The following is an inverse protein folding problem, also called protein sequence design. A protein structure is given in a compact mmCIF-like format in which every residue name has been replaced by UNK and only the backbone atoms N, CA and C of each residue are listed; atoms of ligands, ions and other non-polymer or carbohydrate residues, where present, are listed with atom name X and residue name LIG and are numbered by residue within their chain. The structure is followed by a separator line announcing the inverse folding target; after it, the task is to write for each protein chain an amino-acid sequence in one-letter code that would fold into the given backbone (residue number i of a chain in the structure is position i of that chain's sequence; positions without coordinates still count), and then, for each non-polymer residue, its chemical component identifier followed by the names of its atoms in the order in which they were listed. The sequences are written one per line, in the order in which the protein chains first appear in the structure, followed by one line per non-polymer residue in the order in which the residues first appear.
data_IF_038989847030
#
_entry.id   IF_038989847030
#
_cell.length_a   1.000
_cell.length_b   1.000
_cell.length_c   1.000
_cell.angle_alpha   90.00
_cell.angle_beta   90.00
_cell.angle_gamma   90.00
#
_symmetry.space_group_name_H-M   'P 1'
#
loop_
_entity.id
_entity.type
_entity.pdbx_description
1 polymer ?
#
# COMPACT_ATOMS: atom_id res chain seq x y z
N UNK A 1 13.30 51.34 -9.54
CA UNK A 1 11.34 51.79 -10.16
C UNK A 1 10.77 51.31 -9.28
N UNK A 2 9.73 52.18 -9.18
CA UNK A 2 8.13 51.68 -7.90
C UNK A 2 7.78 50.64 -8.21
N UNK A 3 8.03 49.75 -7.45
CA UNK A 3 7.03 48.14 -7.46
C UNK A 3 5.80 48.21 -7.84
N UNK A 4 5.62 47.76 -9.05
CA UNK A 4 4.38 47.92 -9.89
C UNK A 4 3.09 46.59 -9.15
N UNK A 5 2.40 47.56 -8.57
CA UNK A 5 1.05 47.21 -8.03
C UNK A 5 0.48 45.34 -8.14
N UNK A 6 0.74 45.00 -9.22
CA UNK A 6 0.77 43.24 -10.02
C UNK A 6 1.89 42.43 -9.50
N UNK A 7 3.15 43.09 -9.05
CA UNK A 7 4.04 42.32 -8.40
C UNK A 7 3.53 42.16 -6.77
N UNK A 8 2.93 43.28 -6.31
CA UNK A 8 2.16 42.99 -5.02
C UNK A 8 1.56 41.96 -5.16
N UNK A 9 0.40 41.99 -5.81
CA UNK A 9 -0.71 41.28 -5.97
C UNK A 9 -0.29 39.15 -6.24
N UNK A 10 1.15 39.15 -6.97
CA UNK A 10 1.11 37.97 -7.55
C UNK A 10 2.38 37.58 -6.13
N UNK A 11 2.88 38.37 -5.21
CA UNK A 11 3.83 38.06 -4.29
C UNK A 11 2.72 37.48 -3.34
N UNK A 12 1.58 37.99 -2.71
CA UNK A 12 0.44 37.60 -2.02
C UNK A 12 0.08 36.36 -2.16
N UNK A 13 -0.36 36.06 -3.59
CA UNK A 13 -0.90 34.24 -3.86
C UNK A 13 0.32 33.91 -3.69
N UNK A 14 1.87 34.02 -4.23
CA UNK A 14 2.70 33.09 -4.40
C UNK A 14 2.47 32.50 -2.42
N UNK A 15 2.68 33.49 -1.49
CA UNK A 15 2.68 33.72 -0.39
C UNK A 15 1.52 32.84 0.59
N UNK A 16 0.45 33.02 -0.15
CA UNK A 16 -0.80 32.05 0.20
C UNK A 16 -0.63 30.67 -0.35
N UNK A 17 0.04 30.34 -1.28
CA UNK A 17 0.35 28.71 -1.36
C UNK A 17 1.43 28.25 -1.22
N UNK A 18 2.30 29.04 -0.60
CA UNK A 18 3.43 28.76 0.34
C UNK A 18 2.87 28.94 1.72
N UNK A 19 2.14 29.57 1.89
CA UNK A 19 1.53 28.82 3.25
C UNK A 19 0.48 27.78 3.51
N UNK A 20 -0.35 27.95 2.28
CA UNK A 20 -0.50 26.24 2.20
C UNK A 20 -0.10 24.73 2.35
N UNK A 21 1.04 24.63 1.66
CA UNK A 21 2.01 23.80 1.38
C UNK A 21 2.02 23.42 2.61
N UNK A 22 2.62 24.33 3.24
CA UNK A 22 3.78 24.38 4.89
C UNK A 22 2.21 23.96 6.18
N UNK A 23 0.73 24.40 6.03
CA UNK A 23 -0.09 23.55 7.10
C UNK A 23 -0.80 22.29 6.27
N UNK A 24 -0.17 21.95 5.26
CA UNK A 24 -0.37 20.30 4.86
C UNK A 24 -0.97 20.18 3.06
N UNK A 25 -0.64 19.45 2.33
CA UNK A 25 -0.66 19.39 1.15
C UNK A 25 -2.06 18.37 1.02
N UNK A 26 -3.00 19.11 0.28
CA UNK A 26 -4.07 18.08 -0.02
C UNK A 26 -3.96 17.27 -1.39
N UNK A 27 -4.73 16.47 -1.87
CA UNK A 27 -4.41 15.51 -3.16
C UNK A 27 -4.74 16.64 -4.52
N UNK A 28 -5.88 17.35 -4.51
CA UNK A 28 -5.94 18.74 -5.20
C UNK A 28 -4.80 20.44 -5.47
N UNK A 29 -3.73 19.87 -4.69
CA UNK A 29 -3.15 21.22 -4.07
C UNK A 29 -1.94 21.37 -5.62
N UNK A 30 -1.19 19.90 -5.64
CA UNK A 30 -0.10 19.81 -6.20
C UNK A 30 -0.90 20.50 -7.77
N UNK A 31 -1.72 19.65 -8.53
CA UNK A 31 -1.85 20.51 -9.70
C UNK A 31 -2.67 21.57 -10.43
N UNK A 32 -2.86 22.52 -9.03
CA UNK A 32 -3.42 23.78 -8.65
C UNK A 32 -2.00 24.18 -8.84
N UNK A 33 -1.47 24.31 -8.11
CA UNK A 33 -0.13 25.24 -7.62
C UNK A 33 0.92 24.80 -9.34
N UNK A 34 0.72 23.72 -9.81
CA UNK A 34 1.82 23.82 -10.55
C UNK A 34 1.51 24.66 -11.90
N UNK A 35 -0.27 24.63 -11.95
CA UNK A 35 -0.75 25.15 -13.27
C UNK A 35 -0.71 26.85 -13.05
N UNK A 36 -0.27 27.17 -11.64
CA UNK A 36 -0.38 28.68 -11.10
C UNK A 36 0.90 29.13 -11.49
N UNK A 37 1.53 28.85 -11.60
CA UNK A 37 3.47 28.65 -11.92
C UNK A 37 3.58 28.14 -13.49
N UNK A 38 3.07 27.37 -14.17
CA UNK A 38 3.21 27.72 -15.37
C UNK A 38 2.28 28.72 -16.24
N UNK A 39 1.25 28.80 -15.58
CA UNK A 39 0.17 29.68 -16.43
C UNK A 39 0.22 31.34 -15.92
N UNK A 40 0.81 31.40 -15.25
CA UNK A 40 0.98 32.61 -14.56
C UNK A 40 2.10 33.35 -13.99
N UNK A 41 2.94 32.43 -13.67
CA UNK A 41 4.38 32.96 -12.99
C UNK A 41 5.26 33.14 -14.45
N UNK A 42 5.76 31.39 -15.14
CA UNK A 42 6.93 31.64 -16.32
C UNK A 42 6.44 32.71 -17.07
N UNK A 43 5.52 32.46 -17.74
CA UNK A 43 5.11 34.13 -18.62
C UNK A 43 6.01 35.11 -18.31
N UNK A 44 6.05 35.60 -17.06
CA UNK A 44 6.30 37.05 -16.27
C UNK A 44 7.62 36.83 -16.45
N UNK A 45 8.39 35.57 -16.81
CA UNK A 45 10.03 35.78 -16.96
C UNK A 45 10.73 36.62 -17.76
N UNK A 46 10.60 36.66 -18.74
CA UNK A 46 11.01 37.66 -19.89
C UNK A 46 11.17 39.18 -19.17
N UNK A 47 10.43 39.73 -18.71
CA UNK A 47 9.65 40.80 -18.20
C UNK A 47 11.03 40.99 -16.91
N UNK A 48 10.50 39.80 -16.38
CA UNK A 48 11.07 39.34 -14.97
C UNK A 48 12.55 40.00 -14.73
N UNK A 49 13.28 39.21 -15.71
CA UNK A 49 14.90 39.00 -15.90
C UNK A 49 15.48 40.27 -16.48
N UNK A 50 14.29 41.30 -16.71
CA UNK A 50 15.40 42.77 -16.71
C UNK A 50 15.51 43.68 -15.39
N UNK A 51 14.50 43.07 -14.27
CA UNK A 51 14.71 43.81 -13.01
C UNK A 51 16.27 43.50 -12.12
N UNK A 52 16.94 42.80 -12.85
CA UNK A 52 18.31 43.01 -12.67
C UNK A 52 19.20 41.38 -12.01
N UNK A 53 20.17 41.70 -12.23
CA UNK A 53 20.91 40.29 -12.06
C UNK A 53 20.73 39.47 -10.86
N UNK A 54 20.20 39.96 -10.00
CA UNK A 54 19.90 38.99 -8.77
C UNK A 54 18.11 37.95 -9.17
N UNK A 55 17.58 38.39 -10.18
CA UNK A 55 16.09 38.00 -10.28
C UNK A 55 16.74 36.78 -11.48
N UNK A 56 17.14 37.62 -12.48
CA UNK A 56 18.27 36.80 -13.83
C UNK A 56 18.42 35.22 -13.10
N UNK A 57 19.42 35.22 -11.99
CA UNK A 57 19.88 34.34 -11.57
C UNK A 57 19.17 33.22 -10.61
N UNK A 58 17.57 33.72 -10.11
CA UNK A 58 16.42 32.60 -9.46
C UNK A 58 15.53 32.34 -10.71
N UNK A 59 15.42 32.87 -11.78
CA UNK A 59 15.15 32.47 -12.93
C UNK A 59 15.47 31.57 -13.98
N UNK A 60 17.40 31.62 -13.84
CA UNK A 60 17.82 30.84 -14.42
C UNK A 60 18.09 29.10 -13.44
N UNK A 61 17.96 29.26 -11.98
CA UNK A 61 18.14 28.27 -11.20
C UNK A 61 16.61 27.36 -11.26
N UNK A 62 15.48 28.25 -11.30
CA UNK A 62 14.36 27.25 -12.07
C UNK A 62 14.06 27.04 -12.67
N UNK A 63 14.55 27.03 -13.84
CA UNK A 63 14.59 26.45 -15.57
C UNK A 63 15.93 25.84 -15.80
N UNK A 64 16.78 25.40 -15.11
CA UNK A 64 17.46 24.65 -14.77
C UNK A 64 17.09 22.92 -14.05
N UNK A 65 16.14 23.78 -12.98
CA UNK A 65 15.53 22.80 -12.13
C UNK A 65 14.15 21.94 -13.04
N UNK A 66 14.24 22.60 -13.77
CA UNK A 66 12.82 22.09 -14.43
C UNK A 66 13.18 20.69 -15.16
N UNK A 67 12.53 19.50 -15.36
CA UNK A 67 12.48 18.46 -15.98
C UNK A 67 11.95 18.63 -17.32
N UNK A 68 12.98 18.43 -18.58
CA UNK A 68 12.56 18.94 -20.01
C UNK A 68 11.15 17.67 -20.21
N UNK A 69 11.39 16.69 -19.79
CA UNK A 69 9.81 15.42 -20.07
C UNK A 69 8.76 15.97 -19.31
N UNK A 70 8.62 16.58 -18.32
CA UNK A 70 7.71 16.97 -17.82
C UNK A 70 6.82 18.05 -17.54
N UNK A 71 8.00 19.08 -17.79
CA UNK A 71 7.99 20.48 -17.86
C UNK A 71 7.99 21.05 -16.62
N UNK A 72 8.01 20.01 -15.84
CA UNK A 72 8.20 21.35 -14.34
C UNK A 72 9.41 20.50 -13.39
N UNK A 73 9.36 21.24 -12.04
CA UNK A 73 10.35 20.53 -11.64
C UNK A 73 10.15 19.33 -10.43
N UNK A 74 10.62 18.07 -11.12
CA UNK A 74 10.54 17.09 -10.88
C UNK A 74 11.09 16.07 -9.87
N UNK A 75 11.94 16.54 -9.38
CA UNK A 75 13.25 15.74 -8.22
C UNK A 75 12.69 15.07 -7.27
N UNK A 76 11.63 15.54 -6.54
CA UNK A 76 11.48 14.58 -5.47
C UNK A 76 10.18 13.85 -6.19
N UNK A 77 9.62 14.26 -6.47
CA UNK A 77 7.56 13.18 -7.01
C UNK A 77 8.68 11.95 -7.90
N UNK A 78 9.91 12.52 -8.48
CA UNK A 78 10.61 11.16 -9.04
C UNK A 78 11.22 10.33 -8.25
N UNK A 79 12.31 11.07 -7.29
CA UNK A 79 12.59 10.00 -6.63
C UNK A 79 11.77 9.12 -5.65
N UNK A 80 10.66 9.82 -4.95
CA UNK A 80 9.31 8.79 -4.09
C UNK A 80 9.05 7.95 -5.60
N UNK A 81 8.66 8.08 -6.72
CA UNK A 81 7.92 7.10 -7.58
C UNK A 81 9.30 6.41 -8.02
N UNK A 82 10.25 6.02 -7.93
CA UNK A 82 11.39 5.08 -8.23
C UNK A 82 11.58 4.67 -7.08
N UNK A 83 11.58 4.91 -5.96
CA UNK A 83 11.56 4.37 -4.23
C UNK A 83 10.00 2.77 -4.40
N UNK A 84 8.76 3.56 -4.71
CA UNK A 84 7.60 2.64 -4.89
C UNK A 84 7.99 1.49 -5.69
N UNK A 85 8.54 2.22 -7.09
CA UNK A 85 9.13 1.23 -8.22
C UNK A 85 9.46 0.28 -7.82
N UNK A 86 11.07 0.60 -6.42
CA UNK A 86 11.85 -0.45 -6.39
C UNK A 86 11.27 -1.28 -5.12
N UNK A 87 10.90 -0.75 -4.11
CA UNK A 87 9.94 -1.68 -3.06
C UNK A 87 8.59 -2.28 -3.53
N UNK A 88 8.05 -1.90 -4.60
CA UNK A 88 6.99 -2.94 -5.28
C UNK A 88 7.38 -3.82 -6.29
N UNK A 89 8.36 -3.52 -7.10
CA UNK A 89 9.00 -4.72 -7.62
C UNK A 89 9.40 -5.69 -6.77
N UNK A 90 9.85 -5.27 -5.48
CA UNK A 90 10.74 -6.30 -4.63
C UNK A 90 9.56 -7.14 -4.20
N UNK A 91 8.59 -6.84 -3.90
CA UNK A 91 7.19 -7.15 -2.72
C UNK A 91 6.75 -8.31 -3.74
N UNK A 92 6.39 -7.73 -4.70
CA UNK A 92 5.82 -8.66 -6.05
C UNK A 92 6.95 -10.04 -6.14
N UNK A 93 7.67 -9.68 -6.36
CA UNK A 93 9.07 -10.95 -6.78
C UNK A 93 8.49 -12.14 -5.81
N UNK A 94 8.80 -11.17 -4.09
CA UNK A 94 8.45 -12.23 -3.09
C UNK A 94 7.53 -12.92 -3.01
N UNK A 95 6.09 -12.05 -3.31
CA UNK A 95 4.79 -13.04 -3.74
C UNK A 95 4.81 -13.60 -4.41
N UNK A 96 5.12 -13.50 -5.59
CA UNK A 96 4.70 -14.54 -7.14
C UNK A 96 5.58 -15.48 -6.90
N UNK A 97 6.78 -15.85 -6.22
CA UNK A 97 7.77 -17.01 -5.49
C UNK A 97 7.40 -17.61 -4.95
N UNK A 98 6.08 -17.02 -3.89
CA UNK A 98 5.81 -17.81 -2.14
C UNK A 98 4.30 -18.31 -2.91
N UNK A 99 3.40 -17.68 -4.05
CA UNK A 99 2.12 -17.96 -4.66
C UNK A 99 2.67 -19.46 -5.49
N UNK A 100 3.74 -19.10 -6.60
CA UNK A 100 4.16 -20.49 -6.96
C UNK A 100 4.53 -21.98 -6.24
N UNK A 101 5.24 -21.77 -4.85
CA UNK A 101 5.04 -22.91 -4.19
C UNK A 101 3.56 -22.92 -3.33
N UNK A 102 2.82 -22.52 -2.88
CA UNK A 102 1.25 -22.33 -2.80
C UNK A 102 0.61 -23.27 -3.57
N UNK A 103 0.70 -22.74 -4.65
CA UNK A 103 0.17 -23.33 -5.91
C UNK A 103 0.25 -24.74 -6.15
N UNK A 104 1.58 -25.22 -5.98
CA UNK A 104 2.41 -26.53 -5.97
C UNK A 104 1.91 -27.58 -5.05
N UNK A 105 1.12 -27.06 -4.10
CA UNK A 105 0.96 -27.54 -2.56
C UNK A 105 -0.92 -28.11 -2.63
N UNK A 106 -1.72 -26.94 -3.45
CA UNK A 106 -3.27 -26.93 -3.66
C UNK A 106 -3.44 -25.80 -4.82
N UNK A 107 -4.31 -25.95 -5.61
CA UNK A 107 -4.23 -25.31 -6.75
C UNK A 107 -5.59 -24.30 -6.79
N UNK A 108 -5.48 -23.24 -6.96
CA UNK A 108 -6.58 -22.49 -6.09
C UNK A 108 -6.58 -20.92 -7.25
N UNK A 109 -7.45 -19.81 -7.41
CA UNK A 109 -7.45 -18.92 -8.12
C UNK A 109 -6.66 -17.74 -7.24
N UNK A 110 -6.13 -17.37 -7.96
CA UNK A 110 -5.05 -16.29 -7.37
C UNK A 110 -4.77 -14.99 -7.90
N UNK A 111 -5.85 -13.41 -7.53
CA UNK A 111 -5.76 -12.38 -8.08
C UNK A 111 -5.22 -11.89 -7.72
N UNK A 112 -4.25 -10.67 -8.23
CA UNK A 112 -3.56 -10.00 -7.75
C UNK A 112 -4.03 -8.49 -8.54
N UNK A 113 -3.61 -7.22 -8.07
CA UNK A 113 -3.61 -6.09 -8.47
C UNK A 113 -2.41 -4.90 -7.64
N UNK A 114 -1.75 -4.37 -8.58
CA UNK A 114 -0.88 -3.31 -8.42
C UNK A 114 -1.06 -2.18 -8.70
N UNK A 115 -1.23 -1.22 -7.08
CA UNK A 115 -1.24 -0.15 -7.09
C UNK A 115 -0.05 0.93 -6.81
N UNK A 116 -0.11 1.75 -5.59
CA UNK A 116 1.11 2.11 -4.74
C UNK A 116 1.56 0.82 -3.86
N UNK A 117 0.75 -0.08 -3.81
CA UNK A 117 1.19 -1.17 -3.31
C UNK A 117 0.71 -2.54 -4.26
N UNK A 118 0.43 -3.68 -3.11
CA UNK A 118 0.17 -4.94 -3.48
C UNK A 118 -1.44 -5.58 -2.75
N UNK A 119 -1.87 -5.96 -3.64
CA UNK A 119 -3.25 -6.37 -3.08
C UNK A 119 -3.44 -7.92 -3.99
N UNK A 120 -4.17 -8.66 -2.85
CA UNK A 120 -3.91 -10.02 -3.77
C UNK A 120 -5.14 -10.44 -2.92
N UNK A 121 -6.02 -11.60 -3.83
CA UNK A 121 -6.96 -12.40 -2.72
C UNK A 121 -7.27 -13.74 -3.50
N UNK A 122 -7.38 -14.74 -2.86
CA UNK A 122 -7.43 -15.94 -3.17
C UNK A 122 -9.37 -17.14 -3.14
N UNK A 123 -9.10 -17.06 -3.88
CA UNK A 123 -10.53 -18.35 -4.28
C UNK A 123 -9.94 -20.05 -3.81
N UNK A 124 -10.85 -20.42 -3.30
CA UNK A 124 -10.73 -21.67 -2.89
C UNK A 124 -12.03 -22.58 -2.70
N UNK A 125 -11.71 -23.72 -3.34
CA UNK A 125 -13.40 -24.07 -2.62
C UNK A 125 -13.33 -25.99 -3.86
N UNK A 126 -14.09 -26.56 -3.30
CA UNK A 126 -14.79 -27.93 -4.15
C UNK A 126 -14.99 -27.32 -5.68
N UNK A 127 -15.87 -26.30 -5.99
CA UNK A 127 -16.18 -25.73 -6.95
C UNK A 127 -15.08 -25.18 -8.26
N UNK A 128 -13.98 -25.13 -8.05
CA UNK A 128 -12.61 -24.25 -8.67
C UNK A 128 -11.99 -25.54 -8.57
N UNK A 129 -11.97 -26.81 -8.25
CA UNK A 129 -11.30 -28.13 -8.61
C UNK A 129 -12.07 -29.01 -9.56
N UNK A 130 -11.62 -29.35 -10.65
CA UNK A 130 -12.19 -30.35 -11.64
C UNK A 130 -12.17 -32.13 -10.92
N UNK A 131 -11.41 -31.95 -10.00
CA UNK A 131 -12.14 -33.24 -8.89
C UNK A 131 -12.98 -33.51 -8.08
N UNK A 132 -13.45 -31.98 -7.75
CA UNK A 132 -14.36 -31.47 -6.56
C UNK A 132 -13.81 -31.65 -5.15
N UNK A 133 -12.71 -32.46 -5.06
CA UNK A 133 -12.58 -32.38 -3.51
C UNK A 133 -11.69 -31.44 -3.35
N UNK A 134 -12.12 -30.86 -1.94
CA UNK A 134 -12.10 -29.72 -0.95
C UNK A 134 -12.19 -30.05 0.18
N UNK A 135 -11.17 -29.99 1.33
CA UNK A 135 -11.15 -30.08 2.51
C UNK A 135 -11.07 -28.62 3.25
N UNK A 136 -11.25 -28.32 4.55
CA UNK A 136 -11.39 -27.38 5.20
C UNK A 136 -10.01 -27.12 5.49
N UNK A 137 -8.92 -28.07 5.34
CA UNK A 137 -7.17 -27.94 5.57
C UNK A 137 -6.94 -27.08 4.90
N UNK A 138 -6.84 -26.71 3.79
CA UNK A 138 -6.36 -26.71 2.69
C UNK A 138 -6.51 -25.07 2.64
N UNK A 139 -7.87 -24.39 3.31
CA UNK A 139 -8.34 -23.08 3.61
C UNK A 139 -7.66 -22.34 4.66
N UNK A 140 -7.11 -23.22 5.89
CA UNK A 140 -6.52 -23.21 6.97
C UNK A 140 -4.73 -22.76 7.03
N UNK A 141 -4.73 -23.86 5.49
CA UNK A 141 -3.27 -23.53 5.30
C UNK A 141 -2.90 -22.20 4.55
N UNK A 142 -3.85 -22.23 3.59
CA UNK A 142 -3.80 -20.81 2.98
C UNK A 142 -3.77 -19.60 4.09
N UNK A 143 -4.37 -19.33 5.03
CA UNK A 143 -4.38 -18.61 6.06
C UNK A 143 -3.28 -18.28 6.65
N UNK A 144 -2.57 -19.08 7.31
CA UNK A 144 -1.30 -19.26 7.52
C UNK A 144 -0.43 -18.86 6.71
N UNK A 145 -0.53 -19.17 5.31
CA UNK A 145 0.56 -19.22 4.46
C UNK A 145 0.08 -17.23 4.37
N UNK A 146 -1.06 -16.45 4.19
CA UNK A 146 -1.19 -15.10 4.08
C UNK A 146 -0.48 -14.27 5.05
N UNK A 147 -0.58 -15.20 6.41
CA UNK A 147 0.14 -14.48 7.47
C UNK A 147 1.98 -14.57 7.24
N UNK A 148 2.32 -15.71 6.68
CA UNK A 148 3.33 -15.92 7.02
C UNK A 148 4.62 -14.87 5.71
N UNK A 149 3.68 -14.36 4.72
CA UNK A 149 3.75 -13.78 3.10
C UNK A 149 4.01 -13.04 4.20
N UNK A 150 2.61 -11.88 4.52
CA UNK A 150 2.36 -10.47 5.32
C UNK A 150 4.04 -10.43 5.80
N UNK A 151 4.27 -10.88 6.93
CA UNK A 151 5.95 -11.38 7.81
C UNK A 151 6.65 -11.05 6.88
N UNK A 152 6.76 -11.74 5.83
CA UNK A 152 7.79 -11.39 4.81
C UNK A 152 7.85 -10.29 4.24
N UNK A 153 7.23 -9.89 3.76
CA UNK A 153 6.74 -8.60 3.12
C UNK A 153 7.42 -7.40 4.01
N UNK A 154 6.79 -7.92 5.30
CA UNK A 154 7.39 -6.36 6.39
C UNK A 154 9.05 -6.80 6.31
N UNK A 155 9.39 -7.84 6.31
CA UNK A 155 11.01 -7.70 6.51
C UNK A 155 11.35 -7.47 5.22
N UNK A 156 10.78 -7.64 4.39
CA UNK A 156 11.64 -7.24 2.49
C UNK A 156 11.44 -5.65 2.74
N UNK A 157 10.59 -5.15 3.00
CA UNK A 157 10.65 -3.68 3.25
C UNK A 157 11.68 -3.00 3.91
N UNK A 158 11.46 -3.51 5.59
CA UNK A 158 12.44 -2.76 6.56
C UNK A 158 14.03 -3.55 5.83
N UNK A 159 14.25 -4.10 5.26
CA UNK A 159 15.65 -4.31 4.48
C UNK A 159 16.14 -3.18 3.50
N UNK A 160 14.82 -3.03 2.75
CA UNK A 160 15.44 -2.40 1.42
C UNK A 160 15.08 -0.70 1.72
N UNK A 161 14.22 -0.62 3.14
CA UNK A 161 14.18 1.20 3.28
C UNK A 161 15.28 1.86 3.60
N UNK A 162 16.14 1.88 4.09
CA UNK A 162 17.81 2.36 4.43
C UNK A 162 18.58 2.62 2.84
N UNK A 163 17.55 1.74 1.92
CA UNK A 163 18.36 1.82 0.42
C UNK A 163 17.72 2.65 -0.63
N UNK A 164 16.13 2.97 -0.31
CA UNK A 164 15.38 3.75 -1.03
C UNK A 164 16.03 5.03 -1.34
N UNK A 165 15.81 6.01 -2.12
CA UNK A 165 15.99 7.48 -2.35
C UNK A 165 14.81 8.02 -1.55
N UNK A 166 13.75 7.87 -1.38
CA UNK A 166 12.73 7.95 -0.23
C UNK A 166 12.68 6.90 0.88
N UNK A 167 12.74 6.93 1.84
CA UNK A 167 12.23 5.72 3.09
C UNK A 167 11.02 5.64 2.98
N UNK A 168 10.27 4.48 2.86
CA UNK A 168 9.29 3.93 2.24
C UNK A 168 8.66 2.83 3.86
N UNK A 169 7.71 3.14 4.65
CA UNK A 169 7.09 2.12 5.10
C UNK A 169 5.55 1.08 4.62
N UNK A 170 5.55 0.17 4.80
CA UNK A 170 4.41 -0.75 4.69
C UNK A 170 3.90 -0.83 5.58
N UNK A 171 2.27 -0.96 5.71
CA UNK A 171 1.43 -1.29 6.63
C UNK A 171 0.68 -2.96 5.54
N UNK A 172 0.39 -4.06 6.67
CA UNK A 172 0.01 -5.06 6.04
C UNK A 172 -1.50 -5.40 6.81
N UNK A 173 -1.93 -5.85 6.29
CA UNK A 173 -3.64 -6.46 6.78
C UNK A 173 -4.32 -7.78 6.03
N UNK A 174 -4.98 -8.44 6.62
CA UNK A 174 -5.70 -9.31 5.92
C UNK A 174 -7.23 -9.27 6.89
N UNK A 175 -8.00 -9.55 5.25
CA UNK A 175 -9.26 -9.28 5.63
C UNK A 175 -9.76 -10.90 5.79
N UNK A 176 -10.35 -11.58 6.91
CA UNK A 176 -10.36 -13.10 7.00
C UNK A 176 -12.37 -12.48 6.88
N UNK A 177 -12.70 -13.88 6.06
CA UNK A 177 -13.97 -14.34 5.55
C UNK A 177 -13.94 -16.16 5.70
N UNK A 178 -15.23 -16.64 6.50
CA UNK A 178 -15.45 -17.78 6.57
C UNK A 178 -16.09 -17.85 5.65
N UNK A 179 -17.40 -17.01 5.47
CA UNK A 179 -18.79 -17.01 4.14
C UNK A 179 -18.42 -17.72 3.24
N UNK A 180 -18.87 -18.79 2.01
CA UNK A 180 -18.36 -19.34 0.81
C UNK A 180 -19.65 -18.16 0.55
N UNK A 181 -18.95 -17.51 -0.99
CA UNK A 181 -18.78 -16.89 -1.87
C UNK A 181 -19.60 -17.27 -3.08
N UNK A 182 -20.79 -16.45 -3.79
CA UNK A 182 -21.07 -17.20 -4.92
C UNK A 182 -20.49 -16.23 -6.07
N UNK A 183 -19.55 -16.85 -7.04
CA UNK A 183 -18.80 -15.97 -8.23
C UNK A 183 -19.16 -16.64 -9.33
N UNK A 184 -18.97 -15.96 -9.93
CA UNK A 184 -19.30 -15.70 -11.66
C UNK A 184 -18.00 -15.44 -12.53
N UNK A 185 -17.52 -16.56 -13.42
CA UNK A 185 -16.31 -16.10 -14.30
C UNK A 185 -16.79 -14.96 -14.98
N UNK A 186 -16.43 -13.78 -15.14
CA UNK A 186 -16.60 -12.93 -16.48
C UNK A 186 -15.27 -12.78 -17.18
N UNK A 187 -15.94 -13.23 -18.37
CA UNK A 187 -14.82 -14.01 -19.89
C UNK A 187 -14.10 -12.72 -20.26
N UNK A 188 -15.26 -11.68 -20.44
CA UNK A 188 -14.52 -10.26 -20.68
C UNK A 188 -13.96 -9.70 -20.11
N UNK A 189 -13.81 -9.97 -18.99
CA UNK A 189 -12.89 -9.06 -17.65
C UNK A 189 -11.74 -10.35 -16.89
N UNK A 190 -11.70 -11.33 -17.58
CA UNK A 190 -11.14 -12.55 -16.60
C UNK A 190 -10.98 -12.44 -15.34
N UNK A 191 -12.07 -11.75 -14.84
CA UNK A 191 -11.92 -12.23 -13.03
C UNK A 191 -13.46 -12.40 -12.68
N UNK A 192 -13.51 -12.86 -11.70
CA UNK A 192 -14.47 -13.25 -10.95
C UNK A 192 -15.55 -12.11 -10.14
N UNK A 193 -16.53 -12.13 -10.94
CA UNK A 193 -17.75 -11.09 -10.21
C UNK A 193 -18.73 -11.92 -9.04
N UNK A 194 -18.66 -10.82 -7.66
CA UNK A 194 -19.81 -11.65 -7.12
C UNK A 194 -21.07 -11.76 -7.38
N UNK A 195 -21.77 -12.42 -6.50
CA UNK A 195 -23.58 -13.28 -7.28
C UNK A 195 -24.11 -13.23 -5.76
N UNK A 196 -24.51 -11.99 -5.73
CA UNK A 196 -25.45 -11.65 -4.60
C UNK A 196 -25.39 -10.49 -3.83
N UNK A 197 -26.45 -10.34 -2.88
CA UNK A 197 -26.75 -9.12 -1.96
C UNK A 197 -25.45 -9.30 -0.50
N UNK A 198 -25.33 -10.13 -0.48
CA UNK A 198 -24.76 -10.73 0.85
C UNK A 198 -23.37 -10.36 0.59
N UNK A 199 -22.71 -10.92 -0.65
CA UNK A 199 -21.25 -10.36 -1.03
C UNK A 199 -21.40 -9.11 -1.81
N UNK A 200 -22.46 -8.31 -1.88
CA UNK A 200 -21.92 -6.94 -1.68
C UNK A 200 -21.35 -6.16 -0.67
N UNK A 201 -21.54 -6.94 0.84
CA UNK A 201 -20.90 -6.39 1.79
C UNK A 201 -19.27 -7.02 1.80
N UNK A 202 -19.22 -7.73 1.30
CA UNK A 202 -17.85 -7.84 0.97
C UNK A 202 -16.60 -6.96 -0.32
N UNK A 203 -17.30 -7.27 -0.59
CA UNK A 203 -16.84 -5.41 -1.92
C UNK A 203 -17.04 -4.32 -1.01
N UNK A 204 -18.03 -3.75 -0.64
CA UNK A 204 -18.03 -3.01 0.64
C UNK A 204 -17.16 -2.81 1.13
N UNK A 205 -16.42 -4.04 2.14
CA UNK A 205 -15.56 -4.12 2.73
C UNK A 205 -14.25 -3.73 2.28
N UNK A 206 -13.83 -4.75 1.10
CA UNK A 206 -12.47 -4.40 0.51
C UNK A 206 -12.28 -3.05 -0.15
N UNK A 207 -13.06 -2.33 -0.54
CA UNK A 207 -12.90 -0.99 -0.84
C UNK A 207 -12.65 0.34 -0.02
N UNK A 208 -13.04 -0.27 1.16
CA UNK A 208 -12.58 0.94 2.37
C UNK A 208 -11.55 0.74 3.89
N UNK A 209 -11.57 -0.87 3.60
CA UNK A 209 -10.69 -1.27 4.80
C UNK A 209 -9.25 -0.48 4.92
N UNK A 210 -8.75 -0.73 3.62
CA UNK A 210 -7.53 0.28 3.88
C UNK A 210 -7.40 1.36 4.59
N UNK A 211 -8.86 2.38 4.42
CA UNK A 211 -8.72 3.55 5.62
C UNK A 211 -9.68 3.07 7.13
N UNK A 212 -9.72 1.68 7.11
CA UNK A 212 -10.39 1.47 8.69
C UNK A 212 -9.69 2.73 9.86
N UNK A 213 -10.46 2.96 10.52
CA UNK A 213 -9.82 3.48 11.72
C UNK A 213 -10.24 2.78 13.11
N UNK A 214 -9.87 3.28 13.99
CA UNK A 214 -9.94 2.10 15.41
C UNK A 214 -10.92 3.19 16.30
N UNK A 215 -11.73 2.54 16.87
CA UNK A 215 -13.71 2.87 17.35
C UNK A 215 -13.08 3.99 18.37
N UNK A 216 -13.62 4.76 18.38
CA UNK A 216 -13.59 6.05 19.30
C UNK A 216 -12.41 6.75 19.17
N UNK A 217 -11.72 6.96 18.21
CA UNK A 217 -10.38 7.35 17.77
C UNK A 217 -9.96 7.84 16.22
N UNK A 218 -8.99 8.32 15.89
CA UNK A 218 -8.28 9.01 14.38
C UNK A 218 -7.24 7.62 14.27
N UNK A 219 -7.00 6.70 14.69
CA UNK A 219 -6.09 6.45 14.66
C UNK A 219 -6.37 5.16 13.44
N UNK A 220 -5.15 5.15 12.25
CA UNK A 220 -5.44 3.96 11.49
C UNK A 220 -5.14 2.60 12.05
N UNK A 221 -6.17 1.85 12.00
CA UNK A 221 -5.94 0.20 12.00
C UNK A 221 -4.52 -0.48 11.31
N UNK A 222 -4.25 0.02 9.99
CA UNK A 222 -3.21 -0.29 9.87
C UNK A 222 -1.89 0.16 10.53
N UNK A 223 -0.75 0.16 10.84
CA UNK A 223 0.37 0.65 11.50
C UNK A 223 1.89 0.29 10.75
N UNK A 224 3.36 1.01 10.50
CA UNK A 224 4.52 -0.10 10.15
C UNK A 224 4.67 -0.86 11.02
N UNK A 225 5.26 -2.11 10.59
CA UNK A 225 5.92 -3.13 11.14
C UNK A 225 4.54 -4.08 12.13
N UNK A 226 3.49 -3.65 11.52
CA UNK A 226 2.23 -4.34 12.37
C UNK A 226 1.60 -5.04 11.29
N UNK A 227 1.20 -6.83 11.44
CA UNK A 227 -0.08 -7.02 11.13
C UNK A 227 -1.28 -6.75 11.47
N UNK A 228 -2.49 -6.20 10.72
CA UNK A 228 -3.43 -6.05 10.98
C UNK A 228 -4.59 -7.21 10.57
N UNK A 229 -5.48 -8.29 11.54
CA UNK A 229 -6.18 -9.18 11.14
C UNK A 229 -7.48 -8.92 10.97
N UNK A 230 -8.47 -8.05 10.25
CA UNK A 230 -9.34 -8.31 10.27
C UNK A 230 -10.74 -9.04 10.36
N UNK A 231 -11.82 -9.33 11.27
CA UNK A 231 -12.80 -10.18 11.25
C UNK A 231 -14.10 -9.88 11.12
N UNK A 232 -15.02 -10.89 10.98
CA UNK A 232 -16.58 -10.51 11.24
C UNK A 232 -17.28 -10.78 12.50
N UNK A 233 -16.62 -12.50 12.29
CA UNK A 233 -17.43 -13.02 13.53
C UNK A 233 -16.46 -13.68 14.70
N UNK A 234 -17.43 -14.23 15.02
CA UNK A 234 -16.15 -14.73 16.86
C UNK A 234 -15.36 -15.77 16.40
N UNK A 235 -15.87 -16.50 15.04
CA UNK A 235 -15.71 -18.09 14.93
C UNK A 235 -14.07 -17.75 13.74
N UNK A 236 -14.17 -16.54 13.22
CA UNK A 236 -13.08 -15.85 12.26
C UNK A 236 -11.90 -15.73 13.61
N UNK A 237 -11.87 -14.66 14.49
CA UNK A 237 -11.08 -14.64 15.60
C UNK A 237 -11.21 -15.61 16.19
N UNK A 238 -11.46 -16.40 17.21
CA UNK A 238 -10.82 -17.49 17.59
C UNK A 238 -10.04 -18.36 17.06
N UNK A 239 -9.97 -18.40 15.47
CA UNK A 239 -9.13 -19.20 14.84
C UNK A 239 -7.82 -18.60 13.78
N UNK A 240 -7.74 -17.15 14.03
CA UNK A 240 -6.85 -15.94 13.59
C UNK A 240 -6.25 -16.22 14.71
N UNK A 241 -6.80 -15.97 16.20
CA UNK A 241 -5.60 -15.83 17.57
C UNK A 241 -4.87 -17.00 17.32
N UNK A 242 -5.39 -18.28 17.28
CA UNK A 242 -4.58 -19.51 17.20
C UNK A 242 -3.00 -19.37 16.01
N UNK A 243 -3.84 -19.25 14.52
CA UNK A 243 -2.43 -18.72 13.75
C UNK A 243 -1.65 -17.99 14.20
N UNK A 244 -2.26 -16.67 14.50
CA UNK A 244 -1.62 -15.59 15.49
C UNK A 244 -0.55 -16.32 16.65
N UNK A 245 -0.86 -16.57 17.01
CA UNK A 245 -0.01 -17.65 18.56
C UNK A 245 0.71 -18.06 18.03
N UNK A 246 0.88 -19.42 16.83
CA UNK A 246 1.90 -20.19 16.13
C UNK A 246 2.91 -19.23 15.89
N UNK A 247 2.74 -18.33 15.05
CA UNK A 247 3.88 -17.50 14.59
C UNK A 247 4.15 -16.02 15.48
N UNK A 248 3.82 -16.17 16.84
CA UNK A 248 4.51 -15.99 18.17
C UNK A 248 5.68 -16.87 18.64
N UNK A 249 5.08 -18.39 18.53
CA UNK A 249 6.34 -19.23 18.87
C UNK A 249 7.19 -19.48 17.72
N UNK A 250 7.16 -19.57 16.71
CA UNK A 250 7.83 -19.69 15.70
C UNK A 250 8.64 -18.03 15.03
N UNK A 251 8.36 -17.14 16.25
CA UNK A 251 9.60 -15.72 16.59
C UNK A 251 9.35 -14.79 15.03
N UNK A 252 8.13 -14.86 14.42
CA UNK A 252 7.83 -13.91 13.29
C UNK A 252 6.84 -13.03 14.15
N UNK A 253 6.14 -13.38 15.09
CA UNK A 253 5.91 -12.30 15.43
C UNK A 253 5.45 -12.09 16.63
N UNK A 254 5.67 -10.36 17.35
CA UNK A 254 5.78 -10.31 18.79
C UNK A 254 4.84 -10.65 19.83
N UNK A 255 4.58 -11.14 20.84
CA UNK A 255 3.85 -10.92 22.35
C UNK A 255 2.64 -10.13 22.21
N UNK A 256 2.80 -8.50 21.25
CA UNK A 256 2.00 -7.93 21.96
C UNK A 256 0.70 -7.75 21.12
N UNK A 257 -0.01 -9.05 20.57
CA UNK A 257 -1.26 -8.78 20.41
C UNK A 257 -2.21 -8.36 21.11
N UNK A 258 -3.36 -7.43 20.51
CA UNK A 258 -4.50 -6.36 20.65
C UNK A 258 -5.54 -6.46 19.77
N UNK A 259 -6.69 -6.79 20.23
CA UNK A 259 -7.86 -6.97 19.94
C UNK A 259 -8.44 -5.31 20.03
N UNK A 260 -8.90 -4.95 18.80
CA UNK A 260 -9.83 -3.46 18.27
C UNK A 260 -10.69 -3.39 17.96
N UNK A 261 -11.65 -2.81 18.29
CA UNK A 261 -12.75 -2.77 17.08
C UNK A 261 -12.85 -2.03 16.62
N UNK A 262 -13.44 -1.86 14.97
CA UNK A 262 -13.14 -0.80 14.38
C UNK A 262 -14.45 0.35 13.73
N UNK A 263 -13.93 1.60 13.67
CA UNK A 263 -15.33 2.24 13.15
C UNK A 263 -16.30 1.65 12.21
N UNK A 264 -17.37 1.84 12.37
CA UNK A 264 -18.35 1.42 10.95
C UNK A 264 -18.29 2.27 9.93
N UNK A 265 -18.56 0.89 9.16
CA UNK A 265 -18.42 1.24 7.21
C UNK A 265 -19.58 1.62 7.14
N UNK A 266 -19.74 2.30 5.63
CA UNK A 266 -21.06 2.11 5.36
C UNK A 266 -21.70 1.07 4.97
N UNK A 267 -22.54 0.74 5.46
CA UNK A 267 -23.42 -0.46 4.97
C UNK A 267 -22.61 -2.21 5.89
N UNK A 268 -21.78 -1.85 6.76
CA UNK A 268 -21.03 -2.72 7.23
C UNK A 268 -20.74 -2.40 8.74
N UNK A 269 -21.34 -2.90 9.90
CA UNK A 269 -21.03 -3.11 11.23
C UNK A 269 -20.58 -4.21 12.16
N UNK A 270 -19.62 -3.57 13.09
CA UNK A 270 -19.43 -4.71 14.33
C UNK A 270 -17.66 -5.50 13.93
N UNK A 271 -17.71 -4.78 12.46
CA UNK A 271 -16.00 -5.14 12.71
C UNK A 271 -15.25 -5.64 13.56
N UNK A 272 -14.13 -5.99 13.66
CA UNK A 272 -13.19 -6.61 15.02
C UNK A 272 -11.86 -6.61 13.73
N UNK A 273 -10.27 -6.36 14.90
CA UNK A 273 -9.44 -6.72 14.26
C UNK A 273 -8.55 -7.03 15.66
N UNK A 274 -7.80 -7.78 14.86
CA UNK A 274 -6.31 -7.98 15.79
C UNK A 274 -5.22 -7.44 15.27
N UNK A 275 -4.48 -6.61 15.99
CA UNK A 275 -3.27 -5.97 15.44
C UNK A 275 -1.83 -6.50 16.13
N UNK A 276 -0.89 -6.76 15.72
CA UNK A 276 0.57 -7.54 16.11
C UNK A 276 1.33 -6.85 15.53
N UNK A 277 2.77 -6.78 16.75
CA UNK A 277 3.88 -6.25 16.09
C UNK A 277 4.50 -7.37 15.12
N UNK A 278 5.15 -6.94 13.78
CA UNK A 278 6.32 -8.27 13.60
C UNK A 278 7.78 -8.37 13.70
N UNK A 279 8.22 -9.34 13.98
CA UNK A 279 9.69 -9.61 14.45
C UNK A 279 10.51 -9.11 13.43
N UNK A 280 11.21 -7.98 12.83
CA UNK A 280 11.72 -7.51 11.93
C UNK A 280 13.17 -7.60 12.01
N UNK A 281 13.69 -8.36 13.00
CA UNK A 281 14.94 -8.79 13.74
C UNK A 281 15.33 -10.29 13.63
N UNK A 282 14.16 -10.77 13.37
CA UNK A 282 13.73 -12.23 13.35
C UNK A 282 14.66 -13.68 12.65
N UNK A 283 15.44 -14.14 12.85
CA UNK A 283 16.79 -14.57 12.02
C UNK A 283 15.77 -15.84 11.33
N UNK A 284 14.81 -16.13 12.12
CA UNK A 284 13.90 -17.15 11.66
C UNK A 284 12.74 -16.94 10.48
N UNK A 285 12.51 -15.63 10.81
CA UNK A 285 11.47 -15.01 9.93
C UNK A 285 12.84 -14.16 8.56
N UNK A 286 13.90 -14.49 8.43
CA UNK A 286 14.63 -13.45 7.59
C UNK A 286 15.40 -14.83 7.04
N UNK A 287 15.47 -16.11 7.52
CA UNK A 287 15.62 -17.18 6.41
C UNK A 287 14.75 -17.83 5.79
N UNK A 288 13.61 -17.54 6.51
CA UNK A 288 11.99 -18.26 5.22
C UNK A 288 12.21 -17.47 4.25
N UNK A 289 12.02 -15.58 4.47
CA UNK A 289 12.15 -14.67 3.74
C UNK A 289 12.90 -14.43 2.68
N UNK A 290 14.46 -14.56 2.28
CA UNK A 290 15.37 -14.44 1.84
C UNK A 290 14.69 -15.49 0.21
N UNK A 291 15.32 -14.93 -0.71
CA UNK A 291 15.55 -15.60 -1.72
C UNK A 291 17.23 -16.71 -1.38
N UNK A 292 16.43 -17.69 -2.35
CA UNK A 292 17.54 -18.82 -2.21
C UNK A 292 18.43 -18.37 -2.60
N UNK A 293 19.74 -18.41 -2.41
CA UNK A 293 21.23 -18.08 -3.16
C UNK A 293 21.14 -18.46 -4.40
N UNK A 294 21.38 -18.34 -5.48
CA UNK A 294 20.84 -18.99 -6.52
C UNK A 294 22.40 -19.42 -6.38
N UNK A 295 22.15 -21.03 -6.68
CA UNK A 295 23.18 -21.95 -6.59
C UNK A 295 24.41 -21.58 -7.34
N UNK A 296 25.53 -21.31 -7.27
CA UNK A 296 26.55 -20.43 -7.49
C UNK A 296 26.63 -22.34 -8.84
N UNK A 297 26.67 -21.83 -9.97
CA UNK A 297 26.57 -23.02 -11.39
C UNK A 297 27.74 -23.02 -11.05
N UNK A 298 28.93 -23.47 -10.55
CA UNK A 298 30.02 -24.19 -11.14
C UNK A 298 29.78 -25.41 -11.71
N UNK A 299 30.06 -25.31 -13.06
CA UNK A 299 30.57 -25.94 -14.04
C UNK A 299 31.48 -25.81 -15.19
#
# INVERSE_FOLDING_TARGET
AKPLLVFQELRSRVETHVSRIRAGLASGDEPVILRFVKEEIEPLFPHLRTLGLKVNRAVDRYEDAVDASVGTVYRLRKAFEESVGVLNGRLTSYLDREEAQAQAHFPHFFERHRTDGVDYLIYVGSSLLETGQFERLYLDNLRLWQIKVACGMAWHTERLRSSLKVPLDTTHLILVQNAPLSIGFRFDEKRFDVDGAYDIRNEIIKSRIDKAVIKGGRERLTQPGHLAVVFSSQEEGEEMQRHLAFFQEEGYLKRDLVTLDLEELPGVQGLKAYRVGIDLESGALGQIARFPEAATASA
#
